data_IF_635707597276
#
_entry.id   IF_635707597276
#
_cell.length_a   1.000
_cell.length_b   1.000
_cell.length_c   1.000
_cell.angle_alpha   90.00
_cell.angle_beta   90.00
_cell.angle_gamma   90.00
#
_symmetry.space_group_name_H-M   'P 1'
#
loop_
_entity.id
_entity.type
_entity.pdbx_description
1 polymer ?
#
# COMPACT_ATOMS: atom_id res chain seq x y z
N UNK A 1 -1.95 -22.15 13.75
CA UNK A 1 -2.22 -20.95 13.75
C UNK A 1 -3.79 -20.79 13.45
N UNK A 2 -4.57 -19.71 14.12
CA UNK A 2 -5.99 -19.66 13.86
C UNK A 2 -5.83 -18.55 13.02
N UNK A 3 -7.01 -18.91 12.09
CA UNK A 3 -7.64 -17.70 11.11
C UNK A 3 -7.44 -16.53 11.56
N UNK A 4 -7.59 -15.94 12.31
CA UNK A 4 -7.48 -14.96 13.54
C UNK A 4 -5.87 -14.21 13.96
N UNK A 5 -4.74 -14.79 13.17
CA UNK A 5 -4.07 -14.78 13.11
C UNK A 5 -3.32 -14.01 12.18
N UNK A 6 -2.57 -12.81 11.91
CA UNK A 6 -2.39 -11.97 11.06
C UNK A 6 -0.77 -12.22 10.71
N UNK A 7 -0.34 -13.01 9.54
CA UNK A 7 1.32 -12.78 9.17
C UNK A 7 1.63 -11.63 8.66
N UNK A 8 2.90 -11.05 9.23
CA UNK A 8 3.17 -9.37 8.60
C UNK A 8 4.83 -10.35 8.06
N UNK A 9 5.00 -10.36 7.03
CA UNK A 9 5.87 -10.33 5.99
C UNK A 9 6.59 -9.23 5.92
N UNK A 10 8.29 -8.98 6.58
CA UNK A 10 9.03 -8.05 6.19
C UNK A 10 9.98 -8.45 4.77
N UNK A 11 9.54 -7.81 3.80
CA UNK A 11 10.41 -8.04 2.70
C UNK A 11 11.90 -7.12 2.27
N UNK A 12 11.93 -5.97 3.11
CA UNK A 12 12.46 -5.31 3.16
C UNK A 12 12.59 -4.46 1.44
N UNK A 13 13.90 -4.14 0.68
CA UNK A 13 13.39 -3.57 -0.56
C UNK A 13 14.00 -4.83 -1.81
N UNK A 14 12.76 -4.94 -2.81
CA UNK A 14 12.13 -5.73 -4.01
C UNK A 14 12.26 -4.84 -5.40
N UNK A 15 12.17 -6.00 -6.04
CA UNK A 15 11.93 -5.34 -7.42
C UNK A 15 10.15 -5.46 -7.42
N UNK A 16 9.31 -4.44 -7.65
CA UNK A 16 8.05 -4.77 -8.10
C UNK A 16 7.65 -5.92 -8.71
N UNK A 17 8.07 -6.22 -9.62
CA UNK A 17 7.65 -7.20 -10.53
C UNK A 17 7.26 -8.57 -10.07
N UNK A 18 8.28 -9.52 -9.34
CA UNK A 18 8.46 -10.61 -8.64
C UNK A 18 7.31 -10.20 -7.75
N UNK A 19 6.97 -9.06 -6.84
CA UNK A 19 6.35 -9.25 -5.53
C UNK A 19 4.90 -9.30 -6.29
N UNK A 20 4.52 -8.75 -7.35
CA UNK A 20 3.34 -8.73 -8.14
C UNK A 20 3.10 -10.02 -8.42
N UNK A 21 3.89 -10.79 -8.76
CA UNK A 21 3.75 -12.08 -9.39
C UNK A 21 3.77 -12.94 -8.14
N UNK A 22 4.45 -12.90 -6.85
CA UNK A 22 4.25 -13.52 -5.89
C UNK A 22 2.61 -13.21 -5.46
N UNK A 23 2.35 -12.26 -5.36
CA UNK A 23 0.93 -11.87 -4.83
C UNK A 23 0.18 -12.39 -5.56
N UNK A 24 -0.31 -12.63 -6.80
CA UNK A 24 -0.91 -13.05 -7.62
C UNK A 24 -0.69 -14.40 -7.59
N UNK A 25 0.69 -15.52 -7.21
CA UNK A 25 0.50 -16.84 -7.15
C UNK A 25 0.03 -17.13 -5.83
N UNK A 26 0.26 -16.47 -5.01
CA UNK A 26 -0.37 -16.18 -3.40
C UNK A 26 -2.22 -16.65 -3.29
N UNK A 27 -2.00 -15.56 -4.36
CA UNK A 27 -3.74 -15.28 -4.35
C UNK A 27 -4.80 -16.60 -5.15
N UNK A 28 -4.26 -16.90 -6.09
CA UNK A 28 -4.14 -18.48 -6.79
C UNK A 28 -4.39 -19.94 -5.72
N UNK A 29 -3.43 -20.10 -4.94
CA UNK A 29 -2.64 -20.84 -4.13
C UNK A 29 -3.59 -21.24 -2.80
N UNK A 30 -3.88 -19.77 -2.34
CA UNK A 30 -4.47 -19.99 -1.14
C UNK A 30 -6.04 -20.96 -1.39
N UNK A 31 -6.34 -21.24 0.57
CA UNK A 31 -7.41 -21.86 0.16
C UNK A 31 -7.65 -21.23 1.67
N UNK A 32 -9.17 -22.12 1.82
CA UNK A 32 -10.34 -21.44 2.99
C UNK A 32 -9.84 -21.29 4.47
N UNK A 33 -8.39 -22.02 4.54
CA UNK A 33 -7.79 -22.49 5.79
C UNK A 33 -6.35 -21.46 5.52
N UNK A 34 -5.86 -20.83 4.58
CA UNK A 34 -4.59 -20.30 4.67
C UNK A 34 -5.03 -19.05 5.59
N UNK A 35 -3.67 -18.14 5.79
CA UNK A 35 -4.10 -17.18 6.78
C UNK A 35 -3.81 -16.20 6.24
N UNK A 36 -4.61 -14.88 6.84
CA UNK A 36 -4.41 -13.66 5.83
C UNK A 36 -2.77 -13.10 6.18
N UNK A 37 -2.19 -12.61 5.22
CA UNK A 37 -1.13 -11.61 5.31
C UNK A 37 -1.07 -10.50 5.09
N UNK A 38 -0.23 -9.66 5.54
CA UNK A 38 0.80 -8.37 5.08
C UNK A 38 1.53 -8.42 4.56
N UNK A 39 2.47 -7.64 3.86
CA UNK A 39 3.53 -7.88 3.14
C UNK A 39 3.76 -6.31 3.32
N UNK A 40 5.02 -5.81 3.79
CA UNK A 40 5.68 -4.78 3.91
C UNK A 40 6.79 -4.99 3.00
N UNK A 41 6.67 -3.83 2.12
CA UNK A 41 7.83 -3.86 1.14
C UNK A 41 8.29 -2.32 0.68
N UNK A 42 9.36 -2.15 0.11
CA UNK A 42 9.86 -0.90 0.04
C UNK A 42 10.17 -1.40 -1.45
N UNK A 43 9.72 -0.56 -2.50
CA UNK A 43 10.42 -0.83 -4.14
C UNK A 43 11.21 -0.09 -4.66
N UNK A 44 12.20 -0.70 -5.75
CA UNK A 44 12.96 0.39 -6.29
C UNK A 44 12.29 0.91 -7.78
N UNK A 45 13.07 2.30 -7.77
CA UNK A 45 12.27 3.14 -8.19
C UNK A 45 10.95 2.16 -9.58
N UNK A 46 9.46 2.49 -9.41
CA UNK A 46 9.01 2.00 -10.97
C UNK A 46 7.61 2.87 -10.83
N UNK A 47 7.08 3.62 -11.88
CA UNK A 47 5.93 3.77 -12.04
C UNK A 47 4.94 2.28 -12.64
N UNK A 48 3.17 2.46 -11.64
CA UNK A 48 2.64 1.63 -12.37
C UNK A 48 1.40 2.31 -12.48
N UNK A 49 0.75 1.51 -13.74
CA UNK A 49 -0.39 2.06 -14.57
C UNK A 49 -1.78 1.06 -13.61
N UNK A 50 -2.01 1.16 -12.89
CA UNK A 50 -3.80 0.50 -12.30
C UNK A 50 -4.40 0.46 -14.05
N UNK A 51 -5.69 -0.31 -13.61
CA UNK A 51 -6.72 -0.62 -14.76
C UNK A 51 -7.41 0.52 -15.06
N UNK A 52 -7.38 1.70 -14.67
CA UNK A 52 -8.36 2.61 -14.80
C UNK A 52 -7.20 3.86 -15.44
N UNK A 53 -5.91 3.25 -15.87
CA UNK A 53 -4.51 4.02 -16.16
C UNK A 53 -4.90 4.61 -17.77
N UNK A 54 -4.26 5.80 -18.26
CA UNK A 54 -4.20 6.36 -19.17
C UNK A 54 -2.94 6.67 -19.59
N UNK A 55 -2.46 6.66 -20.86
CA UNK A 55 -0.73 7.29 -20.82
C UNK A 55 -0.95 8.88 -21.18
N UNK A 56 -2.26 9.18 -21.16
CA UNK A 56 -2.08 10.58 -21.22
C UNK A 56 -1.90 11.01 -19.84
N UNK A 57 -1.63 10.64 -18.57
CA UNK A 57 -1.23 10.85 -17.53
C UNK A 57 0.35 10.77 -16.65
N UNK A 58 1.20 9.99 -18.10
CA UNK A 58 2.80 9.73 -18.16
C UNK A 58 3.22 10.66 -18.85
N UNK A 59 3.38 11.87 -18.18
CA UNK A 59 3.82 12.86 -19.16
C UNK A 59 5.08 12.88 -19.13
N UNK A 60 6.07 12.37 -17.99
CA UNK A 60 7.83 12.27 -18.58
C UNK A 60 8.36 11.64 -17.84
N UNK A 61 8.32 10.33 -17.91
CA UNK A 61 8.80 9.10 -16.79
C UNK A 61 10.12 8.99 -16.74
N UNK A 62 10.71 9.00 -17.68
CA UNK A 62 12.29 9.46 -18.23
C UNK A 62 12.69 8.08 -18.22
N UNK A 63 13.76 7.63 -17.20
CA UNK A 63 14.84 6.38 -16.84
C UNK A 63 13.98 5.24 -15.89
N UNK A 64 12.46 5.93 -15.28
CA UNK A 64 12.22 5.37 -14.18
C UNK A 64 10.76 4.21 -15.08
N UNK A 65 11.70 2.55 -14.99
CA UNK A 65 10.54 1.60 -15.55
C UNK A 65 8.99 1.92 -15.49
N UNK A 66 8.18 1.76 -16.38
CA UNK A 66 6.53 2.15 -16.49
C UNK A 66 6.10 0.54 -16.61
N UNK A 67 5.25 -0.04 -15.66
CA UNK A 67 4.70 -1.12 -15.79
C UNK A 67 2.74 -1.29 -15.63
N UNK A 68 2.77 -2.10 -15.97
CA UNK A 68 0.83 -2.57 -15.66
C UNK A 68 0.80 -3.17 -14.74
N UNK A 69 0.39 -2.75 -13.58
CA UNK A 69 -0.52 -3.53 -12.97
C UNK A 69 -2.11 -4.02 -12.81
N UNK A 70 -2.63 -4.89 -12.17
CA UNK A 70 -4.05 -5.04 -12.53
C UNK A 70 -4.76 -4.53 -11.06
N UNK A 71 -4.06 -3.95 -10.34
CA UNK A 71 -5.26 -3.29 -8.79
C UNK A 71 -5.44 -1.76 -9.58
N UNK A 72 -7.02 -1.49 -9.33
CA UNK A 72 -7.79 -0.34 -9.13
C UNK A 72 -6.91 1.04 -9.14
N UNK A 73 -7.50 1.84 -10.09
CA UNK A 73 -6.69 3.15 -10.08
C UNK A 73 -6.04 3.72 -11.20
N UNK A 74 -5.32 4.36 -11.05
CA UNK A 74 -4.33 4.61 -12.35
C UNK A 74 -2.97 5.26 -11.94
N UNK A 75 -2.24 6.18 -12.68
CA UNK A 75 -0.91 6.01 -12.50
C UNK A 75 -0.44 6.67 -10.94
N UNK A 76 0.58 5.53 -10.19
CA UNK A 76 1.08 6.29 -9.29
C UNK A 76 3.12 5.56 -9.26
N UNK A 77 3.60 6.06 -8.54
CA UNK A 77 4.97 6.38 -8.31
C UNK A 77 5.54 5.32 -7.02
N UNK A 78 6.04 3.72 -6.85
CA UNK A 78 7.08 3.69 -6.03
C UNK A 78 8.29 3.60 -6.01
N UNK A 79 9.02 4.20 -4.97
CA UNK A 79 10.43 3.99 -4.76
C UNK A 79 11.03 4.02 -3.39
N UNK A 80 12.13 4.17 -3.36
CA UNK A 80 12.63 3.95 -2.02
C UNK A 80 12.40 5.34 -1.22
N UNK A 81 11.99 4.68 0.04
CA UNK A 81 11.50 5.82 1.35
C UNK A 81 10.44 5.70 1.56
N UNK A 82 9.03 5.03 0.61
CA UNK A 82 7.91 4.90 0.47
C UNK A 82 7.34 3.61 1.30
N UNK A 83 6.45 3.81 2.04
CA UNK A 83 6.43 1.95 2.87
C UNK A 83 5.33 1.55 1.94
N UNK A 84 5.14 0.49 1.28
CA UNK A 84 4.07 0.19 0.68
C UNK A 84 3.97 -1.18 1.82
N UNK A 85 2.32 -1.68 1.81
CA UNK A 85 1.49 -2.26 2.46
C UNK A 85 0.92 -3.30 1.90
N UNK A 86 1.01 -4.68 1.02
CA UNK A 86 0.23 -5.14 0.49
C UNK A 86 -0.75 -5.88 1.86
N UNK A 87 -2.10 -6.32 1.00
CA UNK A 87 -3.04 -6.59 2.18
C UNK A 87 -3.63 -8.22 1.62
N UNK A 88 -2.88 -9.10 1.61
CA UNK A 88 -3.82 -10.71 1.38
C UNK A 88 -4.63 -11.34 1.74
N UNK A 89 -5.62 -10.17 2.56
CA UNK A 89 -7.21 -10.95 3.03
C UNK A 89 -7.83 -11.78 2.69
N UNK A 90 -8.51 -12.70 3.08
CA UNK A 90 -10.07 -13.16 2.43
C UNK A 90 -10.74 -12.58 3.25
N UNK A 91 -11.50 -11.51 2.47
CA UNK A 91 -12.70 -10.85 2.80
C UNK A 91 -13.73 -11.72 2.60
N UNK A 92 -14.21 -12.47 2.14
CA UNK A 92 -15.26 -13.83 1.83
C UNK A 92 -15.40 -14.01 3.70
N UNK A 93 -14.34 -14.83 3.82
CA UNK A 93 -13.92 -15.46 5.07
C UNK A 93 -14.81 -14.39 6.02
N UNK A 94 -13.93 -13.39 5.87
CA UNK A 94 -14.02 -11.85 7.00
C UNK A 94 -15.51 -11.52 6.57
N UNK A 95 -15.82 -11.91 6.23
CA UNK A 95 -17.40 -11.14 5.59
C UNK A 95 -17.53 -9.46 5.73
N UNK A 96 -16.34 -9.19 5.07
CA UNK A 96 -16.19 -7.62 4.50
C UNK A 96 -16.56 -7.43 3.53
N UNK A 97 -16.90 -5.99 3.11
CA UNK A 97 -16.95 -5.54 1.43
C UNK A 97 -15.74 -4.94 1.11
N UNK A 98 -15.32 -4.61 0.16
CA UNK A 98 -14.18 -4.25 -0.73
C UNK A 98 -14.51 -2.63 -0.70
N UNK A 99 -15.18 -1.96 -0.43
CA UNK A 99 -15.57 -0.89 0.23
C UNK A 99 -14.82 -0.80 1.65
N UNK A 100 -15.30 -1.73 3.02
CA UNK A 100 -15.23 -1.63 3.85
C UNK A 100 -13.39 -1.78 4.47
N UNK A 101 -13.37 -2.44 3.26
CA UNK A 101 -11.47 -2.76 3.20
C UNK A 101 -10.61 -1.20 3.21
N UNK A 102 -11.28 -0.96 1.81
CA UNK A 102 -11.04 0.68 1.43
C UNK A 102 -10.79 1.36 2.86
N UNK A 103 -11.68 1.83 3.66
CA UNK A 103 -12.37 2.16 4.33
C UNK A 103 -11.28 1.95 5.42
N UNK A 104 -11.21 0.68 6.23
CA UNK A 104 -10.05 0.30 7.05
C UNK A 104 -8.34 0.25 6.88
N UNK A 105 -8.38 0.54 5.26
CA UNK A 105 -7.28 0.98 4.57
C UNK A 105 -6.89 2.32 5.47
N UNK A 106 -7.59 2.91 4.85
CA UNK A 106 -7.64 4.70 4.87
C UNK A 106 -7.61 5.04 6.03
N UNK A 107 -8.38 4.53 7.56
CA UNK A 107 -8.38 4.64 8.73
C UNK A 107 -6.94 4.13 9.60
N UNK A 108 -6.63 3.27 8.79
CA UNK A 108 -5.37 3.06 9.15
C UNK A 108 -3.85 3.75 9.19
N UNK A 109 -3.64 4.76 7.78
CA UNK A 109 -3.34 5.66 7.79
C UNK A 109 -3.23 6.93 8.62
N UNK A 110 -4.54 7.04 8.58
CA UNK A 110 -5.36 8.30 9.51
C UNK A 110 -4.94 8.15 10.69
N UNK A 111 -4.70 6.72 11.20
CA UNK A 111 -3.90 6.25 12.98
C UNK A 111 -2.81 6.42 13.15
N UNK A 112 -2.19 5.99 11.86
CA UNK A 112 -1.05 6.08 12.15
C UNK A 112 0.09 7.33 11.86
N UNK A 113 -0.69 8.05 11.29
CA UNK A 113 -0.43 9.67 11.20
C UNK A 113 -0.48 10.57 12.79
N UNK A 114 -1.95 10.37 13.05
CA UNK A 114 -2.20 10.73 14.29
C UNK A 114 -0.81 10.71 15.62
N UNK A 115 -0.37 9.54 15.39
CA UNK A 115 0.30 9.38 16.07
C UNK A 115 1.59 10.27 16.10
N UNK A 116 2.02 10.50 15.02
CA UNK A 116 3.27 11.76 14.99
C UNK A 116 2.02 13.33 14.82
N UNK A 117 1.25 13.34 15.63
CA UNK A 117 0.81 14.63 15.34
C UNK A 117 0.12 15.10 14.18
N UNK A 118 0.27 14.29 13.19
CA UNK A 118 -0.60 14.67 12.09
C UNK A 118 -1.55 14.09 11.59
N UNK A 119 -2.63 15.55 11.54
CA UNK A 119 -3.81 15.46 11.13
C UNK A 119 -4.08 15.19 9.77
N UNK A 120 -4.90 13.94 9.42
CA UNK A 120 -5.13 13.62 7.80
C UNK A 120 -6.73 13.35 7.77
N UNK A 121 -7.01 12.77 6.70
CA UNK A 121 -8.61 12.51 6.21
C UNK A 121 -8.60 11.81 4.74
N UNK A 122 -9.06 11.12 4.19
CA UNK A 122 -9.64 10.22 3.39
C UNK A 122 -10.29 11.49 2.78
N UNK A 123 -10.92 11.18 1.11
CA UNK A 123 -11.61 12.25 0.03
C UNK A 123 -12.83 11.59 -0.28
N UNK A 124 -13.94 11.85 -0.42
CA UNK A 124 -14.82 11.11 -1.47
C UNK A 124 -14.45 11.33 -3.10
N UNK A 125 -13.97 12.53 -3.57
CA UNK A 125 -13.78 12.51 -5.14
C UNK A 125 -12.52 12.11 -5.20
N UNK A 126 -11.82 11.82 -4.06
CA UNK A 126 -10.16 11.47 -4.95
C UNK A 126 -9.75 10.30 -3.87
N UNK A 127 -9.66 9.03 -4.43
CA UNK A 127 -9.43 8.46 -3.31
C UNK A 127 -7.69 8.09 -3.18
N UNK A 128 -7.33 8.08 -1.80
CA UNK A 128 -6.13 8.13 -1.05
C UNK A 128 -6.31 8.72 0.23
N UNK A 129 -5.38 9.11 1.33
CA UNK A 129 -5.04 10.11 2.17
C UNK A 129 -4.54 11.04 1.89
N UNK A 130 -4.99 12.17 2.66
CA UNK A 130 -4.85 13.89 2.47
C UNK A 130 -4.50 14.62 4.11
N UNK A 131 -3.09 15.26 3.88
CA UNK A 131 -2.63 16.21 4.74
C UNK A 131 -3.19 17.45 4.06
N UNK A 132 -4.09 17.76 4.55
CA UNK A 132 -4.59 19.19 3.78
C UNK A 132 -4.84 19.15 2.57
N UNK A 133 -4.28 19.66 1.44
CA UNK A 133 -4.94 19.33 0.00
C UNK A 133 -3.91 18.58 -0.40
N UNK A 134 -2.90 18.15 0.21
CA UNK A 134 -1.95 17.17 -0.44
C UNK A 134 -1.89 15.45 -0.32
N UNK A 135 -1.59 14.79 -1.22
CA UNK A 135 -1.68 13.27 -0.92
C UNK A 135 -0.76 13.02 -0.61
N UNK A 136 -0.85 11.84 0.91
CA UNK A 136 0.28 10.90 1.54
C UNK A 136 0.47 9.90 1.25
N UNK A 137 -0.70 9.00 0.98
CA UNK A 137 -0.83 7.82 0.76
C UNK A 137 -2.02 7.85 -0.28
N UNK A 138 -1.41 6.49 -1.19
CA UNK A 138 -2.14 6.05 -2.12
C UNK A 138 -2.28 4.89 -2.05
N UNK A 139 -3.70 4.40 -2.40
CA UNK A 139 -4.78 3.07 -2.06
C UNK A 139 -4.90 2.12 -3.26
N UNK A 140 -5.39 1.05 -3.87
CA UNK A 140 -5.16 0.27 -4.62
C UNK A 140 -5.29 -0.97 -4.54
N UNK A 141 -6.54 -1.86 -4.82
CA UNK A 141 -6.66 -3.16 -4.72
C UNK A 141 -7.12 -4.00 -5.58
N UNK A 142 -7.10 -5.05 -5.78
CA UNK A 142 -7.96 -6.09 -6.47
C UNK A 142 -8.50 -6.85 -5.64
N UNK A 143 -9.78 -7.77 -6.04
CA UNK A 143 -10.04 -8.74 -5.27
C UNK A 143 -10.40 -9.77 -6.66
N UNK A 144 -10.29 -11.04 -5.62
CA UNK A 144 -9.99 -12.66 -7.12
C UNK A 144 -10.41 -13.66 -6.10
N UNK A 145 -10.94 -14.32 -6.34
CA UNK A 145 -11.84 -15.30 -5.83
C UNK A 145 -12.04 -15.04 -4.11
N UNK A 146 -12.27 -13.62 -3.39
CA UNK A 146 -12.71 -13.62 -2.41
C UNK A 146 -11.79 -12.95 -1.55
N UNK A 147 -10.49 -13.05 -2.08
CA UNK A 147 -9.32 -11.95 -1.90
C UNK A 147 -8.86 -11.08 -2.07
N UNK A 148 -8.19 -10.68 -1.07
CA UNK A 148 -7.80 -9.15 -1.34
C UNK A 148 -5.89 -9.26 -1.94
N UNK A 149 -5.62 -9.08 -2.42
CA UNK A 149 -4.48 -8.10 -3.02
C UNK A 149 -3.70 -7.25 -3.42
N UNK A 150 -2.61 -6.66 -3.31
CA UNK A 150 -1.89 -4.92 -3.16
C UNK A 150 -2.44 -4.47 -2.17
N UNK A 151 -2.55 -3.13 -2.38
CA UNK A 151 -2.94 -2.31 -0.73
C UNK A 151 -2.49 -1.12 -1.14
N UNK A 152 -1.62 -0.56 -0.46
CA UNK A 152 -1.10 1.13 0.11
C UNK A 152 0.12 1.42 0.37
N UNK A 153 0.50 2.67 -0.42
CA UNK A 153 1.41 3.18 -0.45
C UNK A 153 1.64 4.21 0.16
N UNK A 154 2.78 4.52 1.27
CA UNK A 154 2.59 6.08 2.09
C UNK A 154 3.50 6.14 2.22
N UNK A 155 3.82 7.73 1.61
CA UNK A 155 5.06 8.33 1.71
C UNK A 155 6.05 8.54 3.32
N UNK A 156 6.51 8.30 3.06
CA UNK A 156 7.48 8.26 4.45
C UNK A 156 8.88 9.52 4.37
N UNK A 157 9.44 8.89 3.58
CA UNK A 157 11.33 9.91 3.54
C UNK A 157 11.42 9.41 2.17
N UNK A 158 11.08 10.27 1.38
CA UNK A 158 11.59 9.41 -0.14
C UNK A 158 11.38 11.28 -0.98
N UNK A 159 12.28 10.69 -1.92
CA UNK A 159 12.08 12.16 -3.46
C UNK A 159 10.57 12.07 -4.09
N UNK A 160 10.07 13.06 -3.95
CA UNK A 160 9.05 12.76 -4.56
C UNK A 160 8.59 13.87 -5.43
N UNK A 161 9.89 14.23 -6.08
CA UNK A 161 10.10 14.55 -7.68
C UNK A 161 9.43 13.34 -8.64
N UNK A 162 9.14 12.48 -8.41
CA UNK A 162 9.10 11.62 -9.93
C UNK A 162 7.84 11.80 -10.01
N UNK A 163 6.90 11.99 -8.81
CA UNK A 163 5.56 12.21 -8.97
C UNK A 163 5.17 13.61 -9.96
N UNK A 164 6.16 14.49 -9.91
CA UNK A 164 5.86 15.43 -10.84
C UNK A 164 6.46 15.32 -12.51
N UNK A 165 6.40 13.71 -12.55
CA UNK A 165 6.71 13.19 -14.16
C UNK A 165 5.06 12.46 -14.57
N UNK A 166 4.48 12.63 -13.64
CA UNK A 166 2.85 12.09 -13.94
C UNK A 166 1.63 12.70 -13.13
N UNK A 167 0.49 12.19 -13.33
CA UNK A 167 -0.21 12.63 -12.88
C UNK A 167 -0.94 11.91 -12.01
N UNK A 168 -0.75 12.38 -10.80
CA UNK A 168 -0.82 10.94 -9.93
C UNK A 168 -2.59 10.77 -9.47
N UNK A 169 -2.96 9.59 -10.04
CA UNK A 169 -4.12 8.86 -9.92
C UNK A 169 -5.31 9.81 -10.71
N UNK A 170 -4.61 10.37 -12.27
CA UNK A 170 -5.54 10.71 -12.94
C UNK A 170 -5.99 12.27 -12.59
N UNK A 171 -5.57 12.68 -11.59
CA UNK A 171 -5.18 13.97 -11.29
C UNK A 171 -4.23 15.12 -11.60
N UNK A 172 -4.49 16.17 -12.77
CA UNK A 172 -3.32 16.86 -12.91
C UNK A 172 -3.22 17.65 -11.65
N UNK A 173 -1.77 18.32 -11.84
CA UNK A 173 -1.84 19.45 -10.53
C UNK A 173 -1.58 18.58 -9.02
N UNK A 174 -1.92 17.61 -8.88
CA UNK A 174 -2.17 16.64 -7.37
C UNK A 174 -0.95 16.83 -7.01
N UNK A 175 -0.72 17.63 -5.71
CA UNK A 175 0.53 17.49 -5.13
C UNK A 175 0.51 16.50 -3.75
N UNK A 176 1.79 16.41 -3.78
CA UNK A 176 2.09 14.76 -3.11
C UNK A 176 3.27 15.58 -1.55
N UNK A 177 2.32 15.18 -1.02
CA UNK A 177 3.64 15.04 0.47
C UNK A 177 4.41 13.81 0.72
N UNK A 178 4.79 14.11 2.38
CA UNK A 178 5.13 12.83 3.13
C UNK A 178 5.56 13.02 4.34
N UNK A 179 5.63 12.16 5.28
CA UNK A 179 5.84 12.37 6.78
C UNK A 179 7.00 13.22 7.21
N UNK A 180 7.99 12.60 6.25
CA UNK A 180 8.96 13.65 6.78
C UNK A 180 9.21 15.53 6.78
N UNK A 181 7.99 15.68 6.17
CA UNK A 181 7.80 16.99 6.29
C UNK A 181 7.65 17.02 7.29
N UNK A 182 7.01 16.76 8.06
CA UNK A 182 5.81 16.81 9.54
C UNK A 182 6.67 16.24 10.46
N UNK A 183 7.64 15.12 10.45
CA UNK A 183 8.43 14.18 11.40
C UNK A 183 10.02 14.14 10.88
N UNK A 184 11.11 15.39 10.93
CA UNK A 184 12.01 14.76 10.36
C UNK A 184 12.74 13.66 11.04
N UNK A 185 13.42 12.79 9.94
CA UNK A 185 13.79 12.08 10.74
C UNK A 185 13.39 10.21 10.67
N UNK A 186 12.27 10.25 10.60
CA UNK A 186 11.03 9.34 10.51
C UNK A 186 11.52 8.39 9.39
N UNK A 187 11.53 6.82 9.98
CA UNK A 187 11.62 5.93 8.97
C UNK A 187 10.86 4.67 9.17
N UNK A 188 11.14 4.23 7.88
CA UNK A 188 10.11 2.66 7.54
C UNK A 188 9.52 2.51 8.88
N UNK A 189 11.01 1.95 9.67
CA UNK A 189 10.91 0.83 11.12
C UNK A 189 10.03 1.54 12.13
N UNK A 190 9.98 3.13 11.60
CA UNK A 190 8.90 3.58 12.57
C UNK A 190 7.89 3.37 12.24
N UNK A 191 7.02 3.42 11.28
CA UNK A 191 5.49 3.22 10.96
C UNK A 191 5.31 2.04 10.68
N UNK A 192 5.89 0.60 10.60
CA UNK A 192 5.43 -0.49 10.71
C UNK A 192 4.50 -0.62 11.52
N UNK A 193 5.35 -0.88 12.83
CA UNK A 193 4.13 -1.27 14.03
C UNK A 193 3.07 -0.83 14.06
N UNK A 194 3.06 0.61 13.84
CA UNK A 194 2.02 1.70 13.86
C UNK A 194 0.92 1.23 12.77
N UNK A 195 1.19 0.89 11.36
CA UNK A 195 0.71 0.51 10.77
C UNK A 195 -0.12 -0.78 10.67
N UNK A 196 0.58 -2.09 11.34
CA UNK A 196 0.24 -3.10 11.44
C UNK A 196 -0.96 -3.43 12.79
N UNK A 197 -0.13 -2.72 13.86
CA UNK A 197 -1.57 -2.36 14.76
C UNK A 197 -2.72 -1.91 14.54
N UNK A 198 -2.60 -1.04 13.77
CA UNK A 198 -4.09 -0.22 13.48
C UNK A 198 -4.82 -1.04 12.93
N UNK A 199 -3.89 -1.40 11.52
CA UNK A 199 -4.73 -2.59 10.91
C UNK A 199 -4.92 -4.07 11.60
N UNK A 200 -4.73 -4.56 11.84
CA UNK A 200 -4.90 -5.42 12.76
C UNK A 200 -5.98 -5.26 13.49
N UNK A 201 -6.22 -4.27 14.57
CA UNK A 201 -7.48 -3.57 15.20
C UNK A 201 -8.36 -3.36 14.62
N UNK A 202 -8.48 -3.03 13.24
CA UNK A 202 -9.73 -2.27 12.48
C UNK A 202 -10.43 -3.76 11.47
N UNK A 203 -9.70 -4.80 11.51
CA UNK A 203 -10.02 -5.59 11.06
C UNK A 203 -10.57 -6.77 11.76
N UNK A 204 -10.03 -6.23 13.34
CA UNK A 204 -10.66 -7.48 14.50
C UNK A 204 -9.56 -8.97 14.28
N UNK A 205 -8.26 -8.63 13.70
CA UNK A 205 -7.21 -9.81 14.41
C UNK A 205 -7.18 -9.92 15.74
N UNK A 206 -7.42 -11.00 16.08
CA UNK A 206 -7.00 -11.29 17.83
C UNK A 206 -5.62 -11.51 17.97
N UNK A 207 -4.59 -11.86 17.03
CA UNK A 207 -2.78 -12.04 16.94
C UNK A 207 -2.52 -11.66 15.69
N UNK A 208 -1.32 -11.03 15.79
CA UNK A 208 0.09 -10.67 14.79
C UNK A 208 1.16 -11.38 14.82
N UNK A 209 1.63 -11.91 13.91
CA UNK A 209 3.25 -12.77 13.71
C UNK A 209 4.04 -12.01 12.91
N UNK A 210 5.07 -11.89 13.20
CA UNK A 210 6.12 -11.24 12.72
C UNK A 210 7.13 -12.39 11.80
N UNK A 211 7.73 -11.92 10.62
CA UNK A 211 8.63 -12.52 10.13
C UNK A 211 9.35 -11.62 9.37
N UNK A 212 10.15 -11.62 9.87
CA UNK A 212 11.42 -11.25 9.15
C UNK A 212 12.00 -12.04 7.80
N UNK A 213 11.96 -11.50 6.11
CA UNK A 213 11.96 -12.22 5.13
C UNK A 213 12.72 -10.96 3.99
N UNK A 214 13.74 -9.95 4.53
CA UNK A 214 14.22 -8.97 3.46
C UNK A 214 15.10 -9.93 2.59
N UNK A 215 15.75 -11.60 3.06
CA UNK A 215 16.93 -11.75 2.22
C UNK A 215 16.19 -13.14 1.73
N UNK A 216 14.55 -13.61 2.23
CA UNK A 216 14.16 -14.75 2.43
C UNK A 216 13.52 -14.61 0.44
N UNK A 217 13.07 -15.76 -0.16
CA UNK A 217 12.53 -16.26 -1.16
C UNK A 217 11.20 -15.45 -0.85
N UNK A 218 10.79 -14.96 -1.80
CA UNK A 218 9.35 -14.57 -2.11
C UNK A 218 8.17 -15.96 -1.63
N UNK A 219 6.58 -15.50 -1.03
CA UNK A 219 6.47 -16.66 -0.69
C UNK A 219 5.92 -17.16 -2.05
#
# INVERSE_FOLDING_TARGET
>A
LSADTLLIRQLGQRDWQPVSDAMHQFTDRRHSDSRDEVWLVEHHAVFTQGQAGKAEHLLMPGDIPVVQSDRGGQVTYHGPGQQVMYVLIDVKRRKIGVRQLVTALEETVIATLAHFGVEARARPDAPGVYVGEEKICSLGLRIRKGCSFHGLALNVAMDLTPFLRINPCGYAGMRMTQLSAFQPGVSLADVQPLLVAAFARLLGFADVEWLAAENAPLP
#
